data_IF_450796226292
#
_entry.id   IF_450796226292
#
_cell.length_a   1.000
_cell.length_b   1.000
_cell.length_c   1.000
_cell.angle_alpha   90.00
_cell.angle_beta   90.00
_cell.angle_gamma   90.00
#
_symmetry.space_group_name_H-M   'P 1'
#
loop_
_entity.id
_entity.type
_entity.pdbx_description
1 polymer ?
#
# COMPACT_ATOMS: atom_id res chain seq x y z
N UNK A 1 -30.81 -21.42 7.72
CA UNK A 1 -30.15 -21.97 7.84
C UNK A 1 -28.46 -21.29 7.93
N UNK A 2 -27.81 -21.35 8.72
CA UNK A 2 -26.93 -20.22 8.74
C UNK A 2 -25.59 -20.95 8.32
N UNK A 3 -25.09 -20.32 7.47
CA UNK A 3 -23.52 -20.77 7.03
C UNK A 3 -22.69 -20.80 8.30
N UNK A 4 -21.37 -21.34 8.33
CA UNK A 4 -21.17 -21.54 9.31
C UNK A 4 -19.89 -19.62 8.85
N UNK A 5 -19.19 -19.55 9.91
CA UNK A 5 -18.56 -18.46 9.85
C UNK A 5 -17.18 -18.92 9.18
N UNK A 6 -16.75 -18.12 8.23
CA UNK A 6 -15.22 -18.29 7.49
C UNK A 6 -14.17 -19.18 8.42
N UNK A 7 -14.02 -20.31 8.12
CA UNK A 7 -13.38 -21.05 9.25
C UNK A 7 -11.82 -21.11 8.13
N UNK A 8 -11.29 -19.78 8.37
CA UNK A 8 -9.51 -20.04 7.44
C UNK A 8 -9.41 -21.00 8.57
N UNK A 9 -9.05 -22.50 7.47
CA UNK A 9 -8.37 -23.31 8.66
C UNK A 9 -6.83 -23.10 8.75
N UNK A 10 -6.00 -23.06 10.11
CA UNK A 10 -5.34 -22.96 10.52
C UNK A 10 -3.77 -23.20 9.06
N UNK A 11 -3.35 -22.23 8.75
CA UNK A 11 -2.31 -22.35 8.42
C UNK A 11 -1.25 -22.36 8.98
N UNK A 12 -0.85 -23.68 9.14
CA UNK A 12 0.43 -24.54 9.95
C UNK A 12 1.32 -23.04 9.74
N UNK A 13 1.57 -22.70 11.15
CA UNK A 13 2.78 -21.78 11.51
C UNK A 13 3.69 -22.15 10.57
N UNK A 14 4.28 -21.62 9.58
CA UNK A 14 5.51 -21.75 8.85
C UNK A 14 6.58 -20.95 9.60
N UNK A 15 7.17 -21.85 10.55
CA UNK A 15 8.47 -21.03 11.33
C UNK A 15 9.28 -20.54 10.61
N UNK A 16 9.24 -19.04 11.06
CA UNK A 16 9.83 -18.16 10.55
C UNK A 16 11.62 -18.78 11.07
N UNK A 17 12.68 -19.21 10.11
CA UNK A 17 13.68 -19.27 9.95
C UNK A 17 14.86 -18.06 10.97
N UNK A 18 15.00 -17.83 12.15
CA UNK A 18 16.39 -17.12 11.96
C UNK A 18 16.98 -16.89 11.03
N UNK A 19 17.53 -15.40 10.65
CA UNK A 19 18.22 -15.58 10.18
C UNK A 19 19.88 -14.68 11.12
N UNK A 20 20.74 -16.12 10.94
CA UNK A 20 22.14 -15.69 11.29
C UNK A 20 23.04 -15.53 9.92
N UNK A 21 23.46 -14.60 9.72
CA UNK A 21 24.51 -13.59 8.78
C UNK A 21 25.65 -14.62 9.34
N UNK A 22 26.16 -14.87 8.98
CA UNK A 22 27.90 -15.69 8.41
C UNK A 22 28.61 -14.57 8.12
N UNK A 23 29.75 -14.11 8.13
CA UNK A 23 30.80 -13.16 7.27
C UNK A 23 31.60 -14.10 6.42
N UNK A 24 31.30 -14.31 5.19
CA UNK A 24 32.18 -14.80 4.54
C UNK A 24 33.21 -13.91 3.60
N UNK A 25 34.61 -13.83 4.77
CA UNK A 25 35.31 -12.87 3.40
C UNK A 25 36.28 -13.60 1.97
N UNK A 26 35.86 -13.39 1.38
CA UNK A 26 36.48 -13.95 -0.27
C UNK A 26 37.63 -12.61 -0.31
N UNK A 27 38.94 -12.60 -0.54
CA UNK A 27 40.02 -12.16 -0.59
C UNK A 27 40.41 -12.56 -2.20
N UNK A 28 40.38 -11.96 -3.36
CA UNK A 28 41.04 -12.39 -4.36
C UNK A 28 41.86 -10.51 -4.85
N UNK A 29 43.27 -10.94 -4.46
CA UNK A 29 44.38 -10.45 -5.63
C UNK A 29 44.41 -10.36 -6.71
N UNK A 30 44.82 -9.11 -7.87
CA UNK A 30 45.32 -9.14 -8.67
C UNK A 30 45.46 -7.87 -9.50
N UNK A 31 46.61 -7.19 -9.39
CA UNK A 31 47.43 -6.51 -10.55
C UNK A 31 46.63 -5.48 -11.53
N UNK A 32 46.85 -4.11 -11.33
CA UNK A 32 46.81 -3.20 -12.29
C UNK A 32 47.53 -3.67 -13.42
N UNK A 33 47.73 -2.47 -14.52
CA UNK A 33 49.22 -1.37 -14.33
C UNK A 33 48.18 -0.17 -15.33
N UNK A 34 48.77 0.93 -14.81
CA UNK A 34 49.89 2.03 -15.41
C UNK A 34 49.44 2.73 -16.38
N UNK A 35 48.64 3.89 -16.78
CA UNK A 35 49.35 4.91 -17.24
C UNK A 35 49.90 5.39 -18.56
N UNK A 36 49.19 6.46 -19.64
CA UNK A 36 49.77 7.54 -20.36
C UNK A 36 48.90 8.29 -20.53
N UNK A 37 49.04 9.99 -19.99
CA UNK A 37 50.20 10.99 -20.88
C UNK A 37 48.93 11.76 -21.69
N UNK A 38 48.44 12.84 -21.63
CA UNK A 38 48.58 13.79 -22.23
C UNK A 38 49.46 14.20 -23.37
N UNK A 39 48.59 14.60 -24.51
CA UNK A 39 50.09 16.33 -24.76
C UNK A 39 48.86 17.00 -25.28
N UNK A 40 49.52 18.75 -24.81
CA UNK A 40 50.13 19.66 -25.36
C UNK A 40 48.61 20.60 -26.25
N UNK A 41 48.74 21.95 -25.91
CA UNK A 41 48.95 23.08 -25.93
C UNK A 41 48.95 23.50 -27.68
N UNK A 42 47.82 24.07 -28.44
CA UNK A 42 48.36 25.28 -29.39
C UNK A 42 47.51 26.40 -29.03
N UNK A 43 48.82 27.41 -29.33
CA UNK A 43 48.54 28.98 -29.40
C UNK A 43 48.24 29.07 -30.87
N UNK A 44 47.12 30.14 -30.56
CA UNK A 44 47.14 31.01 -31.85
C UNK A 44 46.79 32.35 -31.65
N UNK A 45 47.32 33.28 -31.76
CA UNK A 45 47.04 34.75 -31.28
C UNK A 45 46.05 35.81 -32.49
N UNK A 46 45.52 36.44 -32.24
CA UNK A 46 45.54 37.90 -32.96
C UNK A 46 44.39 37.99 -33.41
N UNK A 47 43.23 39.26 -33.05
CA UNK A 47 43.06 40.68 -34.06
C UNK A 47 42.36 40.84 -32.65
N UNK A 48 42.42 42.30 -32.42
CA UNK A 48 41.52 43.23 -31.96
C UNK A 48 40.98 43.84 -32.81
N UNK A 49 39.42 44.23 -32.51
CA UNK A 49 38.28 44.56 -33.11
C UNK A 49 37.41 45.17 -32.10
N UNK A 50 37.65 46.29 -31.84
CA UNK A 50 36.90 47.58 -30.76
C UNK A 50 35.38 47.79 -31.85
N UNK A 51 34.51 47.10 -31.33
CA UNK A 51 33.43 47.85 -31.29
C UNK A 51 32.36 47.64 -29.66
N UNK A 52 31.92 49.58 -29.52
CA UNK A 52 31.29 49.78 -28.53
C UNK A 52 29.95 49.42 -28.49
N UNK A 53 29.39 48.32 -27.73
CA UNK A 53 27.94 47.22 -27.53
C UNK A 53 27.70 47.58 -26.83
N UNK A 54 27.02 48.09 -25.87
CA UNK A 54 26.18 48.08 -24.27
C UNK A 54 26.01 46.43 -24.31
N UNK A 55 25.91 45.25 -23.40
CA UNK A 55 25.20 44.22 -22.65
C UNK A 55 23.79 44.83 -22.08
N UNK A 56 23.24 44.20 -22.89
CA UNK A 56 21.49 44.00 -21.94
C UNK A 56 22.22 42.62 -21.60
N UNK A 57 22.18 42.55 -20.24
CA UNK A 57 22.12 41.33 -19.42
C UNK A 57 20.69 40.98 -19.38
N UNK A 58 20.46 40.03 -20.08
CA UNK A 58 19.08 39.29 -19.62
C UNK A 58 19.33 38.26 -19.19
N UNK A 59 18.88 38.73 -17.62
CA UNK A 59 18.85 37.16 -16.56
C UNK A 59 17.69 36.78 -17.04
N UNK A 60 17.61 35.71 -17.61
CA UNK A 60 16.89 34.48 -17.64
C UNK A 60 16.70 34.08 -16.05
N UNK A 61 16.18 34.28 -15.31
CA UNK A 61 15.32 33.89 -13.96
C UNK A 61 15.46 32.75 -14.02
N UNK A 62 15.82 31.24 -14.87
CA UNK A 62 15.65 30.04 -14.65
C UNK A 62 14.22 29.81 -13.08
N UNK A 63 13.20 30.32 -12.74
CA UNK A 63 12.46 29.83 -12.41
C UNK A 63 11.80 28.36 -12.35
N UNK A 64 12.76 27.80 -11.39
CA UNK A 64 11.86 26.02 -11.20
C UNK A 64 10.84 26.18 -10.48
N UNK A 65 10.11 26.51 -11.67
CA UNK A 65 8.56 26.12 -10.89
C UNK A 65 8.35 24.76 -10.27
N UNK A 66 8.14 24.81 -9.11
CA UNK A 66 7.74 24.10 -8.30
C UNK A 66 6.67 24.01 -8.84
N UNK A 67 6.13 23.07 -8.90
CA UNK A 67 4.68 22.41 -8.90
C UNK A 67 3.81 22.40 -8.34
N UNK A 68 3.01 23.64 -8.02
CA UNK A 68 2.35 23.82 -6.74
C UNK A 68 1.41 22.46 -6.81
N UNK A 69 1.51 21.43 -5.83
CA UNK A 69 0.72 20.44 -5.87
C UNK A 69 -0.79 21.35 -5.57
N UNK A 70 -2.26 21.13 -5.86
CA UNK A 70 -2.91 21.29 -5.89
C UNK A 70 -3.22 21.32 -4.22
N UNK A 71 -3.59 22.03 -3.43
CA UNK A 71 -3.49 22.22 -1.78
C UNK A 71 -5.59 22.02 -1.88
N UNK A 72 -5.73 20.41 -1.55
CA UNK A 72 -6.90 20.16 -1.74
C UNK A 72 -7.23 18.96 -2.71
N UNK A 73 -6.76 18.10 -3.29
CA UNK A 73 -7.08 16.80 -4.18
C UNK A 73 -6.32 16.23 -3.34
N UNK A 74 -7.33 15.04 -3.24
CA UNK A 74 -7.28 13.44 -2.88
C UNK A 74 -5.88 12.77 -3.52
N UNK A 75 -5.49 11.71 -2.82
CA UNK A 75 -4.18 10.85 -3.59
C UNK A 75 -4.88 10.71 -5.11
N UNK A 76 -3.22 10.64 -5.85
CA UNK A 76 -4.03 9.89 -7.60
C UNK A 76 -3.15 8.68 -7.89
N UNK A 77 -3.71 8.28 -9.04
CA UNK A 77 -3.20 7.08 -9.46
C UNK A 77 -3.07 6.61 -11.06
N UNK A 78 -1.95 7.03 -11.66
CA UNK A 78 -2.79 7.05 -13.34
C UNK A 78 -3.76 7.86 -13.74
N UNK A 79 -4.03 9.08 -13.25
CA UNK A 79 -4.78 10.10 -13.90
C UNK A 79 -6.29 10.12 -12.93
N UNK A 80 -6.75 8.96 -12.36
CA UNK A 80 -7.45 8.40 -11.66
C UNK A 80 -7.50 9.06 -9.88
N UNK A 81 -8.34 9.66 -9.65
CA UNK A 81 -8.64 9.91 -7.63
C UNK A 81 -8.07 9.02 -7.12
N UNK A 82 -8.03 8.29 -6.17
CA UNK A 82 -8.04 7.33 -5.33
C UNK A 82 -9.13 7.66 -4.42
N UNK A 83 -9.92 7.57 -4.49
CA UNK A 83 -11.53 8.14 -3.63
C UNK A 83 -11.07 9.62 -3.46
N UNK A 84 -12.33 10.53 -3.35
CA UNK A 84 -12.08 11.70 -2.64
C UNK A 84 -11.48 11.93 -1.80
N UNK A 85 -11.43 13.29 -1.41
CA UNK A 85 -10.52 14.00 -0.68
C UNK A 85 -11.32 13.59 1.12
N UNK A 86 -12.67 14.02 1.32
CA UNK A 86 -13.09 13.59 2.23
C UNK A 86 -13.67 12.33 2.36
N UNK A 87 -13.43 11.09 1.71
CA UNK A 87 -13.26 9.76 1.87
C UNK A 87 -12.59 9.17 3.20
N UNK A 88 -12.69 8.06 3.61
CA UNK A 88 -12.57 7.79 4.69
C UNK A 88 -11.07 7.45 4.77
N UNK A 89 -10.53 7.07 3.89
CA UNK A 89 -8.77 6.94 3.14
C UNK A 89 -7.76 7.85 3.26
N UNK A 90 -8.70 8.77 3.18
CA UNK A 90 -7.99 10.19 2.94
C UNK A 90 -8.32 11.01 3.74
N UNK A 91 -8.89 11.08 4.98
CA UNK A 91 -9.21 11.99 6.07
C UNK A 91 -8.11 11.55 7.16
N UNK A 92 -7.89 13.28 7.78
CA UNK A 92 -6.52 12.63 9.18
C UNK A 92 -7.14 12.29 10.19
N UNK A 93 -6.26 11.68 11.18
CA UNK A 93 -7.04 10.64 12.18
C UNK A 93 -6.09 11.56 13.27
N UNK A 94 -5.03 11.86 13.10
CA UNK A 94 -4.21 12.69 13.68
C UNK A 94 -4.70 13.67 14.89
N UNK A 95 -6.00 14.21 14.97
CA UNK A 95 -6.38 15.15 15.95
C UNK A 95 -8.07 14.18 16.96
N UNK A 96 -8.24 12.98 16.17
CA UNK A 96 -9.55 11.80 16.79
C UNK A 96 -8.96 11.75 17.87
N UNK A 97 -9.72 11.46 18.98
CA UNK A 97 -9.32 11.04 20.43
C UNK A 97 -9.34 9.21 20.11
N UNK A 98 -8.35 8.87 21.13
CA UNK A 98 -8.16 7.66 21.51
C UNK A 98 -9.40 6.82 21.91
N UNK A 99 -9.21 5.63 20.96
CA UNK A 99 -10.27 4.49 21.50
C UNK A 99 -9.78 4.03 23.27
N UNK A 100 -11.16 3.58 23.85
CA UNK A 100 -10.79 3.67 24.99
C UNK A 100 -10.27 2.03 25.54
N UNK A 101 -10.14 1.54 24.43
CA UNK A 101 -9.72 -0.14 23.99
C UNK A 101 -8.37 -0.51 23.57
N UNK A 102 -7.74 1.05 23.33
CA UNK A 102 -6.22 1.26 22.40
C UNK A 102 -5.05 0.39 23.24
N UNK A 103 -5.19 0.05 24.21
CA UNK A 103 -4.26 -0.43 25.00
C UNK A 103 -4.49 -2.39 24.93
N UNK A 104 -5.43 -2.71 25.40
CA UNK A 104 -6.09 -3.97 25.01
C UNK A 104 -5.70 -4.23 23.72
N UNK A 105 -6.39 -3.62 22.53
CA UNK A 105 -5.91 -3.87 21.40
C UNK A 105 -4.45 -4.01 20.89
N UNK A 106 -3.96 -3.10 21.54
CA UNK A 106 -2.23 -3.39 21.39
C UNK A 106 -1.55 -4.13 21.45
N UNK A 107 -2.20 -4.48 22.57
CA UNK A 107 -1.27 -5.50 23.85
C UNK A 107 -1.64 -6.95 22.84
N UNK A 108 -2.73 -7.28 22.44
CA UNK A 108 -3.25 -8.13 21.66
C UNK A 108 -3.14 -8.39 20.45
N UNK A 109 -2.43 -7.07 19.94
CA UNK A 109 -1.90 -7.33 18.49
C UNK A 109 -0.73 -7.98 18.89
N UNK A 110 -0.11 -7.10 20.11
CA UNK A 110 1.68 -7.59 20.00
C UNK A 110 2.19 -6.07 20.06
N UNK A 111 2.24 -5.59 21.40
CA UNK A 111 2.97 -4.15 21.83
C UNK A 111 4.80 -4.63 21.43
N UNK A 112 5.39 -5.52 21.57
CA UNK A 112 6.81 -5.02 21.47
C UNK A 112 7.27 -6.09 19.79
N UNK A 113 6.12 -6.27 19.46
CA UNK A 113 6.50 -6.62 18.01
C UNK A 113 6.56 -5.63 17.11
N UNK A 114 7.68 -5.94 15.97
CA UNK A 114 7.89 -4.46 15.29
C UNK A 114 6.55 -4.29 14.18
N UNK A 115 6.63 -2.86 13.12
CA UNK A 115 6.15 -3.13 12.30
C UNK A 115 6.41 -3.74 11.24
N UNK A 116 6.15 -4.28 10.24
CA UNK A 116 7.01 -5.19 9.22
C UNK A 116 6.22 -4.65 7.77
N UNK A 117 6.90 -3.99 6.93
CA UNK A 117 6.92 -3.46 5.72
C UNK A 117 7.19 -4.80 4.68
N UNK A 118 5.85 -5.49 4.61
CA UNK A 118 5.14 -6.61 3.68
C UNK A 118 5.51 -5.81 2.02
N UNK A 119 6.33 -5.81 2.17
CA UNK A 119 6.33 -5.12 0.65
C UNK A 119 8.22 -4.71 0.07
N UNK A 120 8.31 -4.51 -1.14
CA UNK A 120 10.14 -4.16 -1.40
C UNK A 120 10.12 -4.21 -2.90
N UNK A 121 11.58 -4.14 -3.16
CA UNK A 121 12.19 -4.58 -3.80
C UNK A 121 12.50 -6.34 -4.07
N UNK A 122 12.52 -7.04 -5.61
CA UNK A 122 13.11 -8.20 -5.57
C UNK A 122 11.88 -9.15 -5.11
N UNK A 123 12.46 -10.42 -4.99
CA UNK A 123 11.65 -11.84 -4.67
C UNK A 123 11.97 -12.06 -3.71
N UNK A 124 10.74 -12.78 -2.60
CA UNK A 124 10.77 -13.22 -1.90
C UNK A 124 9.89 -14.93 -1.95
N UNK A 125 10.72 -15.98 -1.80
CA UNK A 125 10.38 -17.61 -1.84
C UNK A 125 9.43 -17.66 -3.66
N UNK A 126 10.16 -16.54 -4.28
CA UNK A 126 9.56 -16.77 -5.72
C UNK A 126 8.75 -15.76 -6.18
N UNK A 127 8.43 -15.02 -5.79
CA UNK A 127 7.38 -14.38 -5.44
C UNK A 127 7.64 -12.68 -5.58
N UNK A 128 7.08 -11.86 -6.28
CA UNK A 128 7.45 -10.71 -5.93
C UNK A 128 6.53 -10.06 -4.72
N UNK A 129 7.65 -9.27 -4.12
CA UNK A 129 7.72 -8.61 -2.59
C UNK A 129 6.15 -7.71 -2.02
N UNK A 130 5.09 -7.74 -2.03
CA UNK A 130 3.87 -7.03 -1.58
C UNK A 130 2.95 -7.52 -2.54
N UNK A 131 1.55 -6.67 -2.94
CA UNK A 131 0.74 -6.76 -3.12
C UNK A 131 0.72 -6.27 -4.76
N UNK A 132 0.77 -6.53 -5.82
CA UNK A 132 0.78 -6.13 -7.46
C UNK A 132 -0.08 -5.86 -8.11
N UNK A 133 -0.39 -4.67 -8.93
CA UNK A 133 -1.66 -4.12 -9.09
C UNK A 133 -0.98 -3.97 -10.59
N UNK A 134 -2.21 -4.04 -11.65
CA UNK A 134 -2.30 -3.58 -13.24
C UNK A 134 -3.30 -1.99 -13.43
N UNK A 135 -2.79 -1.68 -14.11
CA UNK A 135 -3.24 0.06 -14.55
C UNK A 135 -4.00 -0.13 -16.46
N UNK A 136 -4.83 -0.54 -16.47
CA UNK A 136 -5.59 -0.81 -18.00
C UNK A 136 -6.47 0.40 -18.73
N UNK A 137 -6.30 0.65 -19.95
CA UNK A 137 -7.00 1.44 -20.53
C UNK A 137 -8.59 0.98 -20.42
N UNK A 138 -9.53 2.17 -20.90
CA UNK A 138 -10.82 1.77 -21.27
C UNK A 138 -11.50 0.71 -22.28
N UNK A 139 -10.44 0.05 -22.91
CA UNK A 139 -10.64 -0.12 -24.08
C UNK A 139 -10.16 -1.95 -23.58
N UNK A 140 -9.67 -2.23 -22.44
CA UNK A 140 -8.87 -3.46 -22.19
C UNK A 140 -10.43 -4.47 -22.29
N UNK A 141 -10.21 -5.22 -22.71
CA UNK A 141 -10.91 -6.42 -22.91
C UNK A 141 -11.46 -7.32 -21.46
N UNK A 142 -12.97 -7.45 -21.11
CA UNK A 142 -13.30 -7.98 -20.10
C UNK A 142 -13.09 -9.86 -20.17
N UNK A 143 -13.21 -10.41 -19.07
CA UNK A 143 -12.89 -11.66 -19.07
C UNK A 143 -14.07 -12.21 -17.97
N UNK A 144 -14.90 -13.55 -18.06
CA UNK A 144 -15.59 -13.59 -17.07
C UNK A 144 -14.71 -14.31 -16.18
N UNK A 145 -15.78 -13.86 -14.64
CA UNK A 145 -14.65 -14.66 -13.00
C UNK A 145 -16.32 -15.77 -12.72
N UNK A 146 -15.71 -16.81 -11.91
CA UNK A 146 -16.26 -17.53 -11.40
C UNK A 146 -15.96 -17.82 -10.13
N UNK A 147 -17.24 -17.40 -8.80
CA UNK A 147 -16.77 -17.00 -7.85
C UNK A 147 -17.04 -18.24 -6.68
N UNK A 148 -15.96 -18.79 -6.00
CA UNK A 148 -16.14 -19.62 -4.81
C UNK A 148 -17.60 -18.63 -3.82
N UNK A 149 -17.45 -17.56 -3.17
CA UNK A 149 -18.60 -16.53 -2.31
C UNK A 149 -19.33 -15.76 -3.11
N UNK A 150 -20.02 -16.50 -4.10
CA UNK A 150 -20.54 -15.70 -5.56
C UNK A 150 -21.59 -14.83 -4.79
N UNK A 151 -22.39 -14.92 -3.73
CA UNK A 151 -23.28 -14.61 -3.02
C UNK A 151 -22.84 -12.90 -2.43
N UNK A 152 -21.38 -12.42 -2.47
CA UNK A 152 -20.53 -11.82 -1.94
C UNK A 152 -19.47 -11.36 -3.12
N UNK A 153 -20.24 -11.23 -3.91
CA UNK A 153 -19.24 -10.69 -5.32
C UNK A 153 -19.41 -10.34 -6.25
N UNK A 154 -19.06 -9.45 -6.88
CA UNK A 154 -19.58 -8.25 -7.84
C UNK A 154 -19.32 -9.54 -8.93
N UNK A 155 -20.58 -9.62 -9.73
CA UNK A 155 -20.33 -10.76 -11.03
C UNK A 155 -19.76 -10.10 -12.33
N UNK A 156 -19.26 -8.88 -12.04
CA UNK A 156 -18.23 -8.53 -13.44
C UNK A 156 -19.27 -8.51 -14.66
N UNK A 157 -18.30 -8.33 -15.98
CA UNK A 157 -16.97 -8.92 -16.01
C UNK A 157 -15.66 -7.92 -15.60
N UNK A 158 -15.14 -8.37 -15.67
CA UNK A 158 -13.54 -8.14 -15.27
C UNK A 158 -12.75 -7.40 -15.94
N UNK A 159 -12.07 -6.34 -16.11
CA UNK A 159 -10.71 -6.24 -17.22
C UNK A 159 -9.92 -6.52 -16.95
N UNK A 160 -9.29 -7.78 -16.60
CA UNK A 160 -7.78 -8.56 -16.72
C UNK A 160 -7.58 -8.56 -17.69
N UNK A 161 -6.46 -7.93 -17.75
CA UNK A 161 -5.07 -8.38 -18.78
C UNK A 161 -4.71 -9.85 -18.74
N UNK A 162 -4.41 -10.08 -20.45
CA UNK A 162 -3.73 -11.44 -19.94
C UNK A 162 -2.46 -11.91 -19.33
N UNK A 163 -1.49 -10.77 -19.42
CA UNK A 163 -0.22 -11.33 -18.62
C UNK A 163 -0.48 -10.47 -16.90
N UNK A 164 -2.15 -10.35 -16.35
CA UNK A 164 -2.04 -9.76 -15.24
C UNK A 164 -1.25 -10.05 -14.27
N UNK A 165 -0.91 -9.05 -12.96
CA UNK A 165 0.15 -9.23 -12.14
C UNK A 165 -1.06 -10.57 -11.11
N UNK A 166 -1.20 -11.74 -10.60
CA UNK A 166 -0.87 -12.12 -9.38
C UNK A 166 -0.33 -11.85 -8.37
N UNK A 167 -0.71 -11.90 -7.06
CA UNK A 167 0.09 -11.38 -5.91
C UNK A 167 1.39 -12.97 -5.56
N UNK A 168 2.41 -13.28 -5.12
CA UNK A 168 3.32 -14.29 -5.58
C UNK A 168 3.63 -14.45 -6.44
N UNK A 169 3.73 -14.42 -7.83
CA UNK A 169 3.99 -14.23 -8.86
C UNK A 169 5.44 -13.72 -8.78
N UNK A 170 6.44 -14.07 -9.96
CA UNK A 170 7.41 -13.50 -9.66
C UNK A 170 7.27 -12.49 -10.88
N UNK A 171 6.84 -12.22 -11.59
CA UNK A 171 6.12 -10.80 -12.98
C UNK A 171 4.73 -11.61 -13.53
N UNK A 172 4.65 -10.26 -14.27
CA UNK A 172 3.62 -10.06 -14.80
C UNK A 172 3.13 -11.50 -15.74
N UNK A 173 1.88 -12.25 -15.92
CA UNK A 173 1.54 -13.30 -16.71
C UNK A 173 2.14 -14.71 -16.46
N UNK A 174 3.05 -14.84 -15.39
CA UNK A 174 4.12 -16.09 -14.59
C UNK A 174 3.10 -16.79 -13.76
N UNK A 175 2.68 -18.11 -13.51
CA UNK A 175 2.21 -18.76 -12.74
C UNK A 175 2.63 -18.34 -11.48
N UNK A 176 1.57 -18.15 -10.93
CA UNK A 176 1.89 -18.33 -9.07
C UNK A 176 1.78 -19.96 -8.55
N UNK A 177 2.86 -19.97 -7.82
CA UNK A 177 2.46 -21.47 -6.81
C UNK A 177 1.80 -21.77 -6.03
N UNK A 178 1.09 -23.04 -5.78
CA UNK A 178 0.02 -23.25 -4.91
C UNK A 178 0.17 -22.66 -3.69
N UNK A 179 -0.95 -21.72 -3.07
CA UNK A 179 -1.23 -21.41 -1.91
C UNK A 179 -0.86 -19.71 -1.77
N UNK A 180 -1.12 -19.05 -1.07
CA UNK A 180 -0.94 -17.74 -0.55
C UNK A 180 -2.50 -16.53 -1.18
N UNK A 181 -2.72 -15.66 -1.21
CA UNK A 181 -4.19 -15.01 -0.81
C UNK A 181 -3.94 -14.96 -2.68
N UNK A 182 -3.08 -14.66 -3.76
CA UNK A 182 -3.42 -14.44 -5.17
C UNK A 182 -3.83 -13.67 -5.49
N UNK A 183 -3.73 -12.58 -5.08
CA UNK A 183 -5.04 -11.03 -5.27
C UNK A 183 -4.73 -10.77 -6.59
N UNK A 184 -5.55 -10.51 -7.39
CA UNK A 184 -5.58 -9.58 -8.91
C UNK A 184 -6.19 -8.09 -8.51
N UNK A 185 -5.35 -7.13 -8.61
CA UNK A 185 -5.92 -5.52 -8.30
C UNK A 185 -5.64 -5.18 -9.97
N UNK A 186 -6.73 -4.08 -10.71
CA UNK A 186 -6.67 -3.99 -11.43
C UNK A 186 -7.35 -2.65 -11.70
N UNK A 187 -6.97 -1.64 -11.86
CA UNK A 187 -7.30 -0.48 -11.93
C UNK A 187 -7.61 0.45 -13.10
N UNK A 188 -9.16 0.52 -14.08
CA UNK A 188 -9.46 0.93 -14.62
C UNK A 188 -9.30 2.19 -15.54
N UNK A 189 -8.48 2.58 -16.03
CA UNK A 189 -8.71 4.23 -16.21
C UNK A 189 -9.95 4.85 -17.16
N UNK A 190 -10.04 5.80 -17.16
CA UNK A 190 -11.27 6.55 -17.77
C UNK A 190 -12.42 6.21 -16.93
N UNK A 191 -12.52 5.12 -16.45
CA UNK A 191 -14.10 5.22 -15.21
C UNK A 191 -13.32 5.19 -13.91
N UNK A 192 -12.10 5.27 -13.64
CA UNK A 192 -11.55 5.28 -12.37
C UNK A 192 -12.28 4.29 -11.74
N UNK A 193 -12.80 2.70 -11.99
CA UNK A 193 -13.07 1.63 -11.67
C UNK A 193 -11.61 0.88 -11.30
N UNK A 194 -11.90 0.50 -9.99
CA UNK A 194 -10.79 -0.59 -9.46
C UNK A 194 -11.29 -1.98 -9.26
N UNK A 195 -11.14 -3.17 -9.72
CA UNK A 195 -11.61 -4.35 -9.46
C UNK A 195 -10.41 -5.42 -8.90
N UNK A 196 -10.75 -6.19 -7.48
CA UNK A 196 -10.32 -6.67 -6.69
C UNK A 196 -10.17 -8.07 -6.95
N UNK A 197 -9.97 -8.86 -6.74
CA UNK A 197 -9.91 -10.20 -7.11
C UNK A 197 -9.05 -11.36 -5.73
N UNK A 198 -9.73 -11.72 -4.93
CA UNK A 198 -8.80 -12.84 -4.02
C UNK A 198 -9.02 -14.65 -4.25
N UNK A 199 -7.63 -15.64 -4.46
CA UNK A 199 -7.52 -16.06 -4.89
C UNK A 199 -7.72 -16.53 -6.04
N UNK A 200 -7.02 -15.82 -7.26
CA UNK A 200 -7.58 -15.59 -8.25
C UNK A 200 -6.71 -17.25 -9.08
N UNK A 201 -7.07 -17.20 -9.96
CA UNK A 201 -6.51 -18.51 -10.86
C UNK A 201 -6.97 -17.95 -12.72
N UNK A 202 -6.20 -18.06 -12.95
CA UNK A 202 -6.68 -17.87 -14.60
C UNK A 202 -6.51 -19.45 -15.30
N UNK A 203 -7.62 -19.20 -15.98
CA UNK A 203 -7.79 -20.86 -16.70
C UNK A 203 -7.40 -20.97 -18.06
N UNK A 204 -7.47 -21.95 -18.52
CA UNK A 204 -6.80 -22.27 -20.05
C UNK A 204 -7.64 -21.72 -20.97
N UNK A 205 -9.10 -21.92 -21.07
CA UNK A 205 -9.79 -21.07 -21.48
C UNK A 205 -10.30 -19.46 -22.02
N UNK A 206 -8.71 -18.88 -20.49
CA UNK A 206 -8.84 -17.32 -20.24
C UNK A 206 -9.74 -16.72 -19.68
N UNK A 207 -10.57 -17.68 -18.97
CA UNK A 207 -11.55 -16.99 -18.10
C UNK A 207 -10.71 -16.88 -16.65
N UNK A 208 -11.54 -16.87 -15.53
CA UNK A 208 -10.54 -16.87 -14.41
C UNK A 208 -11.29 -17.01 -13.24
N UNK A 209 -11.44 -17.91 -12.09
CA UNK A 209 -11.80 -18.49 -10.98
C UNK A 209 -11.06 -17.60 -9.45
N UNK A 210 -12.17 -17.06 -9.00
CA UNK A 210 -11.70 -16.60 -8.08
C UNK A 210 -12.21 -16.89 -6.48
N UNK A 211 -11.97 -16.79 -5.44
CA UNK A 211 -12.69 -16.82 -3.61
C UNK A 211 -13.80 -16.08 -4.38
N UNK A 212 -13.69 -14.23 -4.32
CA UNK A 212 -14.19 -13.35 -3.86
C UNK A 212 -14.03 -12.40 -4.75
N UNK A 213 -14.54 -11.79 -5.43
CA UNK A 213 -13.89 -9.86 -5.96
C UNK A 213 -15.12 -9.08 -5.56
N UNK A 214 -14.32 -7.75 -5.98
CA UNK A 214 -15.00 -6.54 -5.58
C UNK A 214 -14.48 -5.44 -6.59
N UNK A 215 -15.55 -4.49 -6.93
CA UNK A 215 -15.68 -3.49 -7.83
C UNK A 215 -15.81 -2.26 -7.09
N UNK A 216 -14.98 -1.30 -7.31
CA UNK A 216 -15.07 0.37 -6.40
C UNK A 216 -14.87 1.07 -7.92
N UNK A 217 -15.87 2.00 -7.71
CA UNK A 217 -16.09 3.25 -8.17
C UNK A 217 -15.01 4.14 -7.46
N UNK A 218 -13.73 4.44 -7.66
CA UNK A 218 -12.31 5.86 -6.55
C UNK A 218 -13.14 7.03 -7.05
N UNK A 219 -14.17 7.50 -7.80
CA UNK A 219 -14.51 8.70 -7.68
C UNK A 219 -15.71 8.95 -6.55
N UNK A 220 -16.26 7.97 -6.09
CA UNK A 220 -17.62 7.34 -5.07
C UNK A 220 -17.29 7.55 -3.72
N UNK A 221 -18.36 6.80 -3.01
CA UNK A 221 -18.09 7.12 -1.55
C UNK A 221 -18.73 5.38 -1.04
N UNK A 222 -19.32 4.69 -2.34
CA UNK A 222 -20.45 3.27 -1.78
C UNK A 222 -19.01 2.29 -1.61
N UNK A 223 -19.89 2.24 -0.21
CA UNK A 223 -19.09 0.83 0.49
C UNK A 223 -20.15 -0.56 -0.10
N UNK A 224 -19.25 -1.29 -0.21
CA UNK A 224 -20.16 -3.02 0.21
C UNK A 224 -21.29 -2.92 0.91
N UNK A 225 -22.07 -3.73 0.49
CA UNK A 225 -23.29 -4.47 1.04
C UNK A 225 -22.89 -4.41 2.33
N UNK A 226 -23.16 -4.58 3.45
CA UNK A 226 -22.97 -4.92 4.91
C UNK A 226 -23.35 -6.57 5.18
N UNK A 227 -22.42 -7.10 5.48
CA UNK A 227 -21.88 -8.57 5.45
C UNK A 227 -21.09 -9.39 4.49
N UNK A 228 -20.83 -8.42 3.61
CA UNK A 228 -19.87 -8.58 2.40
C UNK A 228 -18.52 -8.45 2.67
N UNK A 229 -18.16 -9.24 2.11
CA UNK A 229 -16.35 -9.68 1.93
C UNK A 229 -15.89 -8.74 0.43
N UNK A 230 -14.45 -8.53 0.65
CA UNK A 230 -14.12 -8.01 -0.81
C UNK A 230 -12.83 -9.22 -1.23
N UNK A 231 -12.04 -8.51 -1.77
CA UNK A 231 -10.84 -8.96 -2.08
C UNK A 231 -10.10 -9.16 -0.88
N UNK A 232 -10.46 -8.13 0.29
CA UNK A 232 -10.07 -7.76 1.43
C UNK A 232 -10.88 -8.56 3.24
N UNK A 233 -10.41 -9.39 3.77
CA UNK A 233 -11.89 -10.05 4.73
C UNK A 233 -12.35 -8.89 5.58
N UNK A 234 -11.78 -7.26 5.40
CA UNK A 234 -12.41 -6.26 5.98
C UNK A 234 -14.31 -5.72 5.00
N UNK A 235 -14.49 -6.39 3.84
CA UNK A 235 -14.85 -5.49 2.60
C UNK A 235 -14.56 -4.55 2.17
N UNK A 236 -13.31 -4.04 2.49
CA UNK A 236 -12.27 -3.01 1.80
C UNK A 236 -11.41 -2.90 0.52
N UNK A 237 -11.09 -2.00 0.17
CA UNK A 237 -10.21 -1.52 -1.24
C UNK A 237 -8.84 -2.24 -0.27
N UNK A 238 -8.54 -3.06 -1.40
CA UNK A 238 -6.74 -3.32 -0.82
C UNK A 238 -5.86 -2.10 -1.41
N UNK A 239 -6.17 -1.71 -2.78
CA UNK A 239 -5.19 -0.70 -3.32
C UNK A 239 -5.34 0.47 -3.02
N UNK A 240 -6.29 1.59 -2.26
CA UNK A 240 -6.16 2.65 -1.84
C UNK A 240 -5.38 2.57 -0.21
N UNK A 241 -4.93 1.38 0.49
CA UNK A 241 -4.75 1.05 1.60
C UNK A 241 -3.01 1.09 1.07
N UNK A 242 -2.32 0.47 0.05
CA UNK A 242 -0.86 -0.01 -0.05
C UNK A 242 -0.04 1.41 -0.02
N UNK A 243 1.27 0.96 0.13
CA UNK A 243 2.15 2.00 0.29
C UNK A 243 2.64 1.70 -1.06
N UNK A 244 2.78 2.96 -1.60
CA UNK A 244 3.31 2.97 -3.24
C UNK A 244 4.99 3.72 -3.25
N UNK A 245 5.51 3.06 -4.10
CA UNK A 245 6.76 3.83 -4.54
C UNK A 245 6.51 5.35 -5.18
N UNK A 246 5.89 5.75 -5.81
CA UNK A 246 5.97 6.86 -6.17
C UNK A 246 5.00 8.59 -5.10
N UNK A 247 4.56 7.66 -4.16
CA UNK A 247 3.99 8.58 -3.37
C UNK A 247 5.37 9.14 -2.57
N UNK A 248 6.24 8.01 -1.93
CA UNK A 248 7.47 7.66 -1.11
C UNK A 248 8.27 8.93 -1.95
N UNK A 249 8.67 8.70 -3.31
CA UNK A 249 9.29 9.67 -3.90
C UNK A 249 8.52 10.48 -3.54
N UNK A 250 7.77 10.90 -4.23
CA UNK A 250 6.84 12.46 -4.26
C UNK A 250 7.31 13.27 -2.63
N UNK A 251 7.33 12.40 -1.60
CA UNK A 251 7.58 12.63 -0.33
C UNK A 251 6.64 13.02 0.68
N UNK A 252 5.37 12.59 0.05
CA UNK A 252 4.15 12.60 1.11
C UNK A 252 3.02 11.34 0.53
N UNK A 253 2.46 10.77 1.23
CA UNK A 253 1.06 10.00 1.37
C UNK A 253 0.28 10.42 1.83
N UNK A 254 -0.85 10.88 1.79
CA UNK A 254 -2.42 11.28 1.82
C UNK A 254 -3.42 10.63 2.09
N UNK A 255 -3.30 9.29 2.24
CA UNK A 255 -4.42 8.13 2.50
C UNK A 255 -4.10 7.27 3.94
N UNK A 256 -4.99 6.41 4.36
CA UNK A 256 -4.29 5.53 5.45
C UNK A 256 -3.94 4.43 4.91
N UNK A 257 -3.31 3.72 5.61
CA UNK A 257 -2.24 2.16 4.79
C UNK A 257 -3.41 1.26 5.36
N UNK A 258 -3.03 -0.11 4.98
CA UNK A 258 -3.69 -0.85 5.01
C UNK A 258 -2.51 -2.09 5.80
N UNK A 259 -2.85 -2.94 7.23
CA UNK A 259 -2.61 -3.69 8.00
C UNK A 259 -3.04 -4.84 8.47
N UNK A 260 -2.05 -5.80 8.50
CA UNK A 260 -2.96 -6.83 8.82
C UNK A 260 -3.04 -7.15 10.75
N UNK A 261 -3.27 -8.28 11.36
CA UNK A 261 -3.59 -8.74 12.80
C UNK A 261 -3.57 -10.17 12.87
N UNK A 262 -3.07 -10.87 13.85
CA UNK A 262 -3.32 -12.54 13.93
C UNK A 262 -4.45 -12.65 14.46
N UNK A 263 -5.36 -11.72 15.51
CA UNK A 263 -6.75 -12.32 15.23
C UNK A 263 -7.22 -10.63 15.43
N UNK A 264 -8.80 -11.10 15.38
CA UNK A 264 -10.05 -9.84 15.47
C UNK A 264 -10.97 -10.70 16.17
N UNK A 265 -12.00 -9.48 16.69
CA UNK A 265 -13.43 -10.01 17.38
C UNK A 265 -14.33 -10.06 16.71
N UNK A 266 -15.56 -10.66 16.51
CA UNK A 266 -16.47 -11.09 15.81
C UNK A 266 -17.64 -9.65 15.64
N UNK A 267 -16.50 -8.64 15.62
CA UNK A 267 -17.15 -7.60 15.43
C UNK A 267 -16.70 -6.57 14.10
N UNK A 268 -17.72 -5.36 13.25
CA UNK A 268 -16.67 -4.62 12.28
C UNK A 268 -16.87 -2.78 13.15
N UNK A 269 -16.11 -2.13 13.01
CA UNK A 269 -16.49 -0.67 13.47
C UNK A 269 -16.30 -0.43 11.34
N UNK A 270 -16.63 1.05 11.47
CA UNK A 270 -17.12 1.71 10.02
C UNK A 270 -15.54 2.13 9.77
N UNK A 271 -14.94 1.87 8.35
CA UNK A 271 -15.79 1.28 7.19
C UNK A 271 -16.01 0.35 6.82
N UNK A 272 -15.60 -0.87 7.75
CA UNK A 272 -15.31 -2.21 7.32
C UNK A 272 -16.62 -2.67 7.43
N UNK A 273 -17.36 -4.26 6.29
CA UNK A 273 -18.20 -4.66 6.14
C UNK A 273 -18.30 -5.71 6.48
N UNK A 274 -17.30 -6.80 6.59
CA UNK A 274 -17.49 -7.74 6.44
C UNK A 274 -16.61 -8.07 8.20
N UNK A 275 -16.74 -9.36 8.79
CA UNK A 275 -16.29 -9.99 9.80
C UNK A 275 -15.80 -11.38 9.49
N UNK A 276 -14.34 -11.46 9.56
CA UNK A 276 -13.74 -12.75 9.43
C UNK A 276 -13.13 -14.08 10.92
N UNK A 277 -13.95 -13.56 12.10
CA UNK A 277 -13.55 -13.93 13.23
C UNK A 277 -15.15 -14.43 13.72
N UNK A 278 -14.79 -15.69 14.70
CA UNK A 278 -15.59 -15.75 15.33
C UNK A 278 -15.62 -15.65 17.05
N UNK A 279 -14.42 -15.07 17.33
CA UNK A 279 -14.09 -14.71 18.55
C UNK A 279 -15.14 -13.34 19.02
N UNK A 280 -15.00 -13.53 20.41
CA UNK A 280 -15.77 -12.21 21.14
C UNK A 280 -14.79 -11.70 22.40
N UNK A 281 -13.78 -12.29 22.24
CA UNK A 281 -13.07 -11.50 23.23
C UNK A 281 -12.95 -9.67 23.08
N UNK A 282 -13.25 -8.97 24.08
CA UNK A 282 -13.61 -7.27 23.66
C UNK A 282 -12.27 -6.98 23.74
N UNK A 283 -10.49 -7.64 24.53
CA UNK A 283 -9.67 -7.38 24.20
C UNK A 283 -8.95 -7.29 23.06
N UNK A 284 -9.97 -7.96 21.76
CA UNK A 284 -9.65 -8.30 20.49
C UNK A 284 -9.89 -7.11 19.46
N UNK A 285 -9.32 -6.15 18.38
CA UNK A 285 -9.73 -5.50 17.61
C UNK A 285 -11.06 -5.83 16.62
N UNK A 286 -12.22 -5.44 16.43
CA UNK A 286 -12.49 -5.45 15.43
C UNK A 286 -12.16 -5.14 14.22
N UNK A 287 -12.79 -5.44 12.74
CA UNK A 287 -12.38 -5.17 11.58
C UNK A 287 -12.36 -3.72 11.30
N UNK A 288 -11.40 -3.32 10.49
CA UNK A 288 -11.91 -2.03 9.92
C UNK A 288 -11.23 -0.70 11.23
N UNK A 289 -10.73 -1.61 12.68
CA UNK A 289 -10.21 -0.38 13.69
C UNK A 289 -9.32 0.20 12.88
N UNK A 290 -9.41 1.98 13.45
CA UNK A 290 -7.78 2.57 12.92
C UNK A 290 -6.97 2.74 13.98
N UNK A 291 -5.86 2.63 13.37
CA UNK A 291 -4.75 3.00 14.07
C UNK A 291 -3.76 4.15 14.26
N UNK A 292 -3.00 4.58 14.54
CA UNK A 292 -2.24 6.25 14.01
C UNK A 292 -0.59 5.52 15.09
N UNK A 293 0.49 5.83 14.25
CA UNK A 293 1.30 6.13 14.96
C UNK A 293 1.07 7.29 15.85
N UNK A 294 1.71 7.25 17.31
CA UNK A 294 1.89 8.37 18.29
C UNK A 294 2.50 9.63 17.75
N UNK A 295 2.27 10.63 17.78
CA UNK A 295 2.53 12.15 17.89
C UNK A 295 3.73 12.47 18.27
N UNK A 296 4.08 11.80 19.59
CA UNK A 296 5.41 11.45 20.45
C UNK A 296 6.21 10.78 20.04
N UNK A 297 6.31 9.81 18.76
CA UNK A 297 7.06 8.84 18.62
C UNK A 297 8.31 9.45 17.46
N UNK A 298 9.83 8.77 18.70
CA UNK A 298 10.88 9.72 17.51
C UNK A 298 11.23 9.21 16.10
N UNK A 299 10.86 10.17 15.68
CA UNK A 299 11.28 9.67 13.80
C UNK A 299 12.83 10.13 13.41
N UNK A 300 13.66 10.84 14.29
CA UNK A 300 14.89 11.30 14.04
C UNK A 300 15.86 10.80 13.72
N UNK A 301 15.70 9.37 13.59
CA UNK A 301 17.10 8.61 12.76
C UNK A 301 16.87 7.58 12.03
N UNK A 302 15.09 8.21 11.16
CA UNK A 302 14.80 7.29 9.94
C UNK A 302 15.41 7.58 8.58
N UNK A 303 15.16 6.95 8.22
CA UNK A 303 15.39 7.67 6.36
C UNK A 303 14.35 8.53 5.63
N UNK A 304 14.64 9.20 4.96
CA UNK A 304 14.05 10.01 4.37
C UNK A 304 12.20 9.39 3.99
N UNK A 305 12.74 7.93 3.64
CA UNK A 305 11.53 7.02 2.62
C UNK A 305 10.66 7.20 3.86
N UNK A 306 11.80 5.87 4.76
CA UNK A 306 10.86 5.70 6.07
C UNK A 306 10.11 6.46 6.78
N UNK A 307 10.44 7.42 6.87
CA UNK A 307 9.53 8.89 7.49
C UNK A 307 8.58 9.48 6.72
N UNK A 308 8.83 9.30 5.48
CA UNK A 308 7.34 9.33 4.53
C UNK A 308 6.26 8.57 4.90
N UNK A 309 6.62 7.63 5.26
CA UNK A 309 5.77 6.17 5.41
C UNK A 309 5.14 6.73 7.00
N UNK A 310 5.70 6.88 8.17
CA UNK A 310 5.94 7.17 9.35
C UNK A 310 4.58 8.18 9.50
N UNK A 311 4.90 9.06 8.37
CA UNK A 311 4.00 10.39 8.99
C UNK A 311 3.18 10.21 8.29
N UNK A 312 2.53 9.42 7.76
CA UNK A 312 1.56 9.07 6.85
C UNK A 312 1.07 8.45 7.79
N UNK A 313 1.60 7.45 8.50
CA UNK A 313 0.92 6.44 9.55
C UNK A 313 0.58 7.59 10.78
N UNK A 314 1.15 8.52 11.31
CA UNK A 314 0.91 9.61 12.41
C UNK A 314 -0.43 10.37 11.56
N UNK A 315 -0.55 10.86 10.17
CA UNK A 315 -1.50 12.03 9.76
C UNK A 315 -2.85 11.09 9.24
N UNK A 316 -2.71 9.90 9.08
CA UNK A 316 -3.67 9.14 8.02
C UNK A 316 -4.37 8.02 9.11
N UNK A 317 -3.10 7.25 9.49
CA UNK A 317 -3.14 6.50 10.43
C UNK A 317 -3.20 5.34 9.73
N UNK A 318 -3.61 3.86 10.21
CA UNK A 318 -3.84 2.35 9.28
C UNK A 318 -4.96 2.11 9.82
N UNK A 319 -5.68 1.19 8.35
CA UNK A 319 -7.26 0.60 9.02
C UNK A 319 -6.34 -1.01 8.61
N UNK A 320 -7.15 -1.84 10.09
CA UNK A 320 -6.89 -3.11 10.19
C UNK A 320 -8.19 -4.01 8.89
N UNK A 321 -7.66 -4.40 7.90
CA UNK A 321 -8.34 -4.95 6.65
C UNK A 321 -8.34 -6.85 6.79
N UNK A 322 -7.46 -6.87 7.19
CA UNK A 322 -7.50 -8.93 7.10
C UNK A 322 -6.88 -8.81 8.46
N UNK A 323 -6.70 -10.33 8.09
CA UNK A 323 -6.05 -11.14 9.24
C UNK A 323 -4.71 -11.85 8.56
N UNK A 324 -3.72 -11.92 9.67
CA UNK A 324 -1.79 -11.95 8.83
C UNK A 324 -1.12 -11.77 10.23
N UNK A 325 0.20 -11.69 10.10
CA UNK A 325 0.79 -11.07 10.70
C UNK A 325 0.81 -9.40 11.55
N UNK A 326 1.31 -10.02 12.65
CA UNK A 326 0.96 -8.81 13.35
C UNK A 326 1.99 -6.95 12.70
N UNK A 327 1.15 -6.13 12.55
CA UNK A 327 1.45 -5.44 11.84
C UNK A 327 2.39 -5.02 10.90
N UNK A 328 1.35 -5.55 9.56
CA UNK A 328 2.23 -6.20 8.69
C UNK A 328 1.05 -5.21 8.10
N UNK A 329 2.18 -3.82 7.28
CA UNK A 329 2.19 -3.44 6.42
C UNK A 329 2.07 -3.56 5.11
N UNK A 330 0.80 -3.46 4.37
CA UNK A 330 1.10 -3.80 3.01
C UNK A 330 1.63 -2.12 2.06
N UNK A 331 1.86 -3.14 1.30
CA UNK A 331 2.92 -2.28 -0.19
C UNK A 331 2.39 -2.44 -1.53
N UNK A 332 2.93 -1.71 -2.49
CA UNK A 332 2.92 -2.82 -3.53
C UNK A 332 4.68 -2.87 -4.33
N UNK A 333 5.14 -4.28 -4.60
CA UNK A 333 6.13 -4.16 -5.15
C UNK A 333 6.66 -3.45 -6.23
N UNK A 334 8.02 -2.83 -6.00
CA UNK A 334 8.19 -1.79 -6.48
C UNK A 334 10.10 -2.08 -6.71
N UNK A 335 10.99 -2.13 -7.98
CA UNK A 335 12.20 -2.47 -8.18
C UNK A 335 12.96 -0.89 -7.43
N UNK A 336 12.35 -0.16 -7.60
CA UNK A 336 13.10 1.23 -6.89
C UNK A 336 13.12 1.16 -5.47
N UNK A 337 12.50 0.26 -4.68
CA UNK A 337 12.55 -0.03 -3.23
C UNK A 337 14.00 -0.20 -2.95
N UNK A 338 14.31 0.47 -1.82
CA UNK A 338 15.25 -0.05 -0.72
C UNK A 338 15.03 -0.70 0.13
N UNK A 339 15.21 -1.92 -0.13
CA UNK A 339 14.78 -2.49 0.89
C UNK A 339 15.82 -3.02 2.50
N UNK A 340 16.92 -1.79 2.31
CA UNK A 340 17.67 -1.88 3.42
C UNK A 340 17.03 -0.38 4.43
N UNK A 341 16.12 0.53 3.37
CA UNK A 341 15.75 1.51 3.85
C UNK A 341 14.39 1.23 4.69
N UNK A 342 14.00 0.20 4.03
CA UNK A 342 12.16 -0.20 4.30
C UNK A 342 12.63 -0.49 5.78
N UNK A 343 13.43 -1.34 6.17
CA UNK A 343 13.69 -2.15 7.38
C UNK A 343 13.81 -1.05 8.69
N UNK A 344 14.30 0.69 8.35
CA UNK A 344 13.65 1.25 9.74
C UNK A 344 12.59 1.17 9.63
N UNK A 345 11.46 1.16 9.13
CA UNK A 345 10.31 1.15 9.53
C UNK A 345 9.72 -0.25 11.11
N UNK A 346 10.81 -1.21 11.00
CA UNK A 346 10.95 -1.94 12.07
C UNK A 346 11.24 -1.37 13.15
N UNK A 347 12.10 -0.46 13.66
CA UNK A 347 12.06 0.44 14.46
C UNK A 347 11.18 0.20 15.22
N UNK A 348 10.00 0.96 14.51
CA UNK A 348 8.40 1.37 15.27
C UNK A 348 7.76 -0.21 15.58
N UNK A 349 7.45 -0.18 16.87
CA UNK A 349 6.74 -0.89 17.66
C UNK A 349 5.23 -1.05 18.37
N UNK A 350 4.68 -1.83 18.09
CA UNK A 350 2.51 -1.96 18.22
C UNK A 350 2.69 -0.86 19.89
N UNK A 351 3.56 -0.72 20.37
CA UNK A 351 3.36 0.39 21.55
C UNK A 351 3.67 1.81 21.47
N UNK A 352 4.03 1.79 19.85
CA UNK A 352 4.25 2.91 19.46
C UNK A 352 3.24 3.50 18.73
N UNK A 353 1.57 2.81 18.28
CA UNK A 353 0.89 3.13 17.83
C UNK A 353 -0.60 3.34 19.20
N UNK A 354 -1.51 3.60 19.14
CA UNK A 354 -2.67 4.02 19.50
C UNK A 354 -3.67 3.69 18.47
N UNK A 355 -4.86 2.98 19.04
CA UNK A 355 -6.27 3.05 18.18
C UNK A 355 -7.24 4.48 18.60
N UNK A 356 -7.41 4.88 17.20
CA UNK A 356 -8.73 5.83 17.32
C UNK A 356 -10.16 5.45 17.13
N UNK A 357 -10.94 6.68 17.91
CA UNK A 357 -12.18 6.57 18.06
C UNK A 357 -12.85 7.02 16.51
N UNK A 358 -12.90 6.44 15.52
CA UNK A 358 -13.65 6.52 13.93
C UNK A 358 -15.33 7.29 14.36
N UNK A 359 -15.92 6.80 15.50
CA UNK A 359 -17.25 7.14 15.27
C UNK A 359 -17.62 8.57 14.97
N UNK A 360 -16.98 9.69 15.03
CA UNK A 360 -17.09 11.12 15.00
C UNK A 360 -16.95 11.84 13.55
N UNK A 361 -16.43 10.44 12.65
CA UNK A 361 -16.16 10.65 11.22
C UNK A 361 -17.71 9.81 10.22
N UNK A 362 -18.01 8.88 10.78
CA UNK A 362 -19.56 8.18 10.12
C UNK A 362 -20.32 9.14 9.70
N UNK A 363 -21.07 9.81 8.40
CA UNK A 363 -22.31 10.46 8.19
C UNK A 363 -23.38 9.57 8.16
N UNK A 364 -22.71 8.04 7.44
CA UNK A 364 -23.48 7.61 6.86
C UNK A 364 -23.19 6.03 6.73
N UNK A 365 -23.48 5.02 7.84
CA UNK A 365 -23.23 3.32 7.93
C UNK A 365 -22.93 3.04 6.43
N UNK A 366 -23.47 3.58 4.84
CA UNK A 366 -22.96 2.75 3.83
C UNK A 366 -22.36 3.51 2.61
N UNK A 367 -21.85 4.76 3.10
CA UNK A 367 -20.90 5.50 2.64
C UNK A 367 -19.82 5.76 3.02
N UNK A 368 -18.52 5.64 2.32
CA UNK A 368 -17.48 5.83 2.84
C UNK A 368 -16.97 7.98 3.18
N UNK A 369 -17.94 8.24 2.64
CA UNK A 369 -17.79 9.85 3.09
C UNK A 369 -17.80 10.13 4.53
N UNK A 370 -16.71 10.94 4.66
CA UNK A 370 -16.00 10.85 6.31
C UNK A 370 -17.04 12.48 6.55
N UNK A 371 -17.03 12.70 7.97
CA UNK A 371 -17.14 14.38 8.35
C UNK A 371 -16.02 14.87 8.47
N UNK A 372 -15.39 16.11 7.90
CA UNK A 372 -14.39 16.54 8.34
C UNK A 372 -13.81 16.40 9.96
N UNK A 373 -12.62 15.92 9.93
CA UNK A 373 -12.02 15.95 11.48
C UNK A 373 -12.48 17.53 12.08
N UNK A 374 -12.91 17.48 13.59
CA UNK A 374 -13.10 18.96 14.23
C UNK A 374 -11.92 19.21 14.51
N UNK A 375 -10.88 19.81 14.40
CA UNK A 375 -9.73 20.70 14.90
C UNK A 375 -9.99 21.36 15.99
#
# INVERSE_FOLDING_TARGET
MGKPPFDGGPGSPRSFGTWILGPTRARLKGNGPRASRAPRRCYHRGIVLRSWAAPFALVLLAACARAEVPVGGGPTLAGCPVFPSDHVWNVRVDALPRDPASDAYVASIGADEPVHPDFGAGLWEGGAIGIPFDVVGPGQATVPVSFVYADESDSGPYPIPPDAFVEGAPAAGVPVPPGGDRHVLVLQTGSCTLYELFDAERQDDGSWTAGSGAVFDLRGYDLRPDGWTSADAAGLPILPGLVRYDEVAAGEIRHALRFTAPRTRRATVWPARHVASSLTDPALPPMGQRFRLRADADLSGFSAEARVIARALQTYGMILADHGSAWFLSGAPDGRWDNAVLRDLRRLRGSDFEAVDTGGLMLDPDSGRAAPAVR
#
